data_IF_567934199429
#
_entry.id   IF_567934199429
#
_cell.length_a   1.000
_cell.length_b   1.000
_cell.length_c   1.000
_cell.angle_alpha   90.00
_cell.angle_beta   90.00
_cell.angle_gamma   90.00
#
_symmetry.space_group_name_H-M   'P 1'
#
loop_
_entity.id
_entity.type
_entity.pdbx_description
1 polymer ?
#
# COMPACT_ATOMS: atom_id res chain seq x y z
N UNK A 1 19.16 -2.78 -20.74
CA UNK A 1 18.35 -2.65 -21.36
C UNK A 1 16.68 -1.79 -21.43
N UNK A 2 16.52 -1.57 -19.76
CA UNK A 2 15.44 -0.60 -19.55
C UNK A 2 15.69 1.04 -19.85
N UNK A 3 17.43 0.81 -19.30
CA UNK A 3 17.76 2.93 -19.29
C UNK A 3 17.67 3.16 -20.80
N UNK A 4 17.77 2.12 -21.35
CA UNK A 4 18.23 2.69 -23.09
C UNK A 4 16.76 2.80 -23.74
N UNK A 5 16.04 2.27 -23.48
CA UNK A 5 14.75 2.38 -23.78
C UNK A 5 13.86 4.08 -23.90
N UNK A 6 14.58 4.66 -22.38
CA UNK A 6 13.93 6.26 -21.97
C UNK A 6 14.98 7.10 -22.85
N UNK A 7 16.00 6.69 -23.10
CA UNK A 7 16.25 8.05 -24.34
C UNK A 7 16.19 8.15 -25.39
N UNK A 8 15.51 7.13 -26.14
CA UNK A 8 14.68 7.05 -27.32
C UNK A 8 13.29 7.99 -27.21
N UNK A 9 12.84 8.18 -26.42
CA UNK A 9 11.45 8.99 -25.86
C UNK A 9 11.87 10.84 -25.89
N UNK A 10 12.93 11.18 -26.40
CA UNK A 10 13.39 12.69 -26.15
C UNK A 10 12.16 13.00 -27.10
N UNK A 11 11.57 13.54 -27.40
CA UNK A 11 10.62 14.39 -27.85
C UNK A 11 11.26 15.87 -28.04
N UNK A 12 11.26 16.21 -29.27
CA UNK A 12 11.53 18.08 -29.01
C UNK A 12 11.01 18.70 -28.22
N UNK A 13 11.45 19.22 -27.45
CA UNK A 13 10.38 20.33 -26.61
C UNK A 13 10.25 21.49 -27.60
N UNK A 14 9.41 21.71 -27.86
CA UNK A 14 8.93 22.61 -28.34
C UNK A 14 8.63 23.87 -27.22
N UNK A 15 9.09 24.86 -27.56
CA UNK A 15 8.55 26.05 -26.57
C UNK A 15 7.40 26.59 -26.75
N UNK A 16 6.50 26.23 -26.21
CA UNK A 16 5.44 26.69 -26.78
C UNK A 16 5.23 28.60 -26.16
N UNK A 17 4.97 29.70 -27.18
CA UNK A 17 5.03 30.94 -27.21
C UNK A 17 3.73 31.06 -25.89
N UNK A 18 2.89 30.43 -25.10
CA UNK A 18 2.02 30.63 -24.65
C UNK A 18 1.68 31.85 -23.93
N UNK A 19 3.35 32.42 -22.56
CA UNK A 19 3.67 33.49 -22.20
C UNK A 19 3.25 34.65 -23.42
N UNK A 20 3.59 34.74 -23.68
CA UNK A 20 3.87 35.99 -25.01
C UNK A 20 2.53 36.08 -25.84
N UNK A 21 1.78 35.29 -26.27
CA UNK A 21 0.38 34.94 -26.75
C UNK A 21 -0.57 35.73 -25.17
N UNK A 22 -0.72 35.46 -24.32
CA UNK A 22 -1.47 35.28 -22.67
C UNK A 22 -0.96 37.02 -22.85
N UNK A 23 -0.27 37.20 -22.43
CA UNK A 23 0.47 38.21 -21.51
C UNK A 23 0.25 39.56 -23.53
N UNK A 24 0.22 39.57 -24.67
CA UNK A 24 -0.01 40.57 -25.60
C UNK A 24 1.70 40.82 -25.75
N UNK A 25 3.05 40.34 -25.02
CA UNK A 25 4.15 40.82 -24.66
C UNK A 25 5.35 40.09 -25.65
N UNK A 26 5.81 40.98 -26.13
CA UNK A 26 7.21 40.39 -26.65
C UNK A 26 8.02 39.78 -26.20
N UNK A 27 8.93 38.52 -26.47
CA UNK A 27 10.10 37.66 -25.84
C UNK A 27 11.24 38.58 -25.05
N UNK A 28 11.58 40.22 -25.60
CA UNK A 28 12.21 40.60 -25.15
C UNK A 28 11.38 41.28 -24.15
N UNK A 29 10.66 41.85 -23.68
CA UNK A 29 9.87 42.25 -22.71
C UNK A 29 10.53 41.02 -21.28
N UNK A 30 10.41 40.12 -21.71
CA UNK A 30 10.48 39.15 -19.92
C UNK A 30 12.21 38.58 -20.13
N UNK A 31 13.09 38.57 -21.74
CA UNK A 31 14.13 37.49 -21.63
C UNK A 31 15.28 38.63 -22.21
N UNK A 32 16.46 38.68 -21.65
CA UNK A 32 17.66 39.35 -22.01
C UNK A 32 18.08 39.45 -23.30
N UNK A 33 17.67 38.11 -23.76
CA UNK A 33 17.65 37.84 -25.87
C UNK A 33 16.51 36.89 -26.04
N UNK A 34 16.18 37.78 -27.02
CA UNK A 34 14.57 37.62 -27.05
C UNK A 34 14.90 35.89 -28.09
N UNK A 35 15.53 35.94 -28.20
CA UNK A 35 15.87 34.17 -28.86
C UNK A 35 16.74 32.68 -27.93
N UNK A 36 17.47 33.27 -26.98
CA UNK A 36 17.88 32.36 -26.13
C UNK A 36 18.37 32.93 -24.76
N UNK A 37 18.28 34.54 -24.17
CA UNK A 37 18.56 34.79 -22.92
C UNK A 37 17.65 34.25 -22.03
N UNK A 38 17.95 34.30 -20.90
CA UNK A 38 18.03 34.15 -19.25
C UNK A 38 16.75 35.42 -18.87
N UNK A 39 16.10 34.79 -17.99
CA UNK A 39 14.62 35.86 -17.79
C UNK A 39 15.61 37.32 -16.86
N UNK A 40 15.10 38.22 -17.92
CA UNK A 40 15.33 40.35 -17.01
C UNK A 40 15.00 40.18 -15.48
N UNK A 41 15.02 41.32 -14.71
CA UNK A 41 14.47 41.27 -13.34
C UNK A 41 13.36 41.01 -13.69
N UNK A 42 12.18 41.95 -14.60
CA UNK A 42 10.99 41.73 -14.84
C UNK A 42 10.45 40.76 -15.27
N UNK A 43 11.19 39.73 -16.09
CA UNK A 43 10.72 38.33 -16.41
C UNK A 43 10.69 37.31 -14.61
N UNK A 44 11.64 37.51 -14.10
CA UNK A 44 12.27 37.04 -13.02
C UNK A 44 10.78 37.48 -11.80
N UNK A 45 10.37 38.48 -11.62
CA UNK A 45 9.31 38.59 -10.58
C UNK A 45 8.02 38.48 -11.37
N UNK A 46 7.79 38.29 -12.48
CA UNK A 46 6.48 37.39 -13.44
C UNK A 46 6.68 36.24 -12.59
N UNK A 47 7.41 35.45 -13.27
CA UNK A 47 7.83 33.81 -12.61
C UNK A 47 7.21 33.69 -11.52
N UNK A 48 8.05 34.34 -10.59
CA UNK A 48 7.52 34.10 -9.18
C UNK A 48 6.26 34.39 -8.42
N UNK A 49 5.70 35.69 -9.19
CA UNK A 49 4.16 36.14 -8.94
C UNK A 49 3.26 34.92 -9.24
N UNK A 50 3.55 34.47 -10.55
CA UNK A 50 2.89 33.34 -11.50
C UNK A 50 2.96 32.54 -11.23
N UNK A 51 4.19 31.37 -10.23
CA UNK A 51 4.25 30.47 -9.61
C UNK A 51 3.48 30.14 -8.20
N UNK A 52 3.18 31.55 -7.17
CA UNK A 52 2.80 31.13 -6.31
C UNK A 52 2.39 32.91 -6.06
N UNK A 53 0.38 31.96 -6.02
CA UNK A 53 -0.40 32.90 -6.05
C UNK A 53 -0.60 33.68 -4.85
N UNK A 54 -0.36 33.17 -3.78
CA UNK A 54 -0.67 33.85 -2.16
C UNK A 54 0.79 34.84 -1.48
N UNK A 55 1.53 34.76 -2.33
CA UNK A 55 2.88 35.66 -1.66
C UNK A 55 3.93 35.24 -0.73
N UNK A 56 3.44 33.23 -0.59
CA UNK A 56 4.17 32.62 0.09
C UNK A 56 5.62 32.63 -0.27
N UNK A 57 6.66 32.74 0.58
CA UNK A 57 7.93 32.98 0.63
C UNK A 57 9.00 31.68 -0.01
N UNK A 58 9.68 31.78 -0.90
CA UNK A 58 10.22 30.34 -1.30
C UNK A 58 11.00 29.14 -0.82
N UNK A 59 11.62 29.95 0.15
CA UNK A 59 11.80 29.07 1.54
C UNK A 59 10.97 28.34 2.20
N UNK A 60 9.51 28.59 2.44
CA UNK A 60 8.82 28.03 2.85
C UNK A 60 8.10 26.88 2.12
N UNK A 61 7.65 26.69 0.98
CA UNK A 61 7.30 26.43 -0.19
C UNK A 61 8.82 25.27 -0.42
N UNK A 62 9.63 25.61 -0.41
CA UNK A 62 10.83 24.67 -0.36
C UNK A 62 10.81 23.52 0.50
N UNK A 63 10.87 24.23 1.47
CA UNK A 63 10.44 22.85 3.18
C UNK A 63 9.31 22.11 3.20
N UNK A 64 8.02 22.59 2.27
CA UNK A 64 6.60 22.25 2.79
C UNK A 64 7.22 21.03 1.38
N UNK A 65 7.52 21.46 0.71
CA UNK A 65 7.70 20.38 -1.00
C UNK A 65 8.30 19.63 -0.59
N UNK A 66 9.61 19.95 0.01
CA UNK A 66 10.75 18.85 0.42
C UNK A 66 9.69 17.47 1.70
N UNK A 67 9.39 18.24 2.62
CA UNK A 67 8.46 17.16 3.52
C UNK A 67 7.62 16.49 2.97
N UNK A 68 6.87 17.22 1.23
CA UNK A 68 5.52 16.06 0.57
C UNK A 68 6.28 15.68 0.29
N UNK A 69 7.59 15.42 -0.33
CA UNK A 69 8.14 14.56 -0.94
C UNK A 69 8.58 13.84 -0.52
N UNK A 70 9.40 13.54 1.06
CA UNK A 70 9.98 12.51 1.49
C UNK A 70 8.35 12.04 2.34
N UNK A 71 7.69 12.69 2.82
CA UNK A 71 6.44 11.67 3.05
C UNK A 71 5.88 10.80 2.29
N UNK A 72 6.04 11.52 0.61
CA UNK A 72 5.12 10.68 -0.33
C UNK A 72 5.89 9.10 -0.59
N UNK A 73 7.34 9.34 -0.93
CA UNK A 73 7.93 8.33 -0.64
C UNK A 73 8.34 7.36 0.20
N UNK A 74 8.24 8.11 1.34
CA UNK A 74 8.22 6.99 3.02
C UNK A 74 6.82 6.06 2.82
N UNK A 75 5.73 7.35 2.37
CA UNK A 75 4.36 5.85 2.53
C UNK A 75 4.77 4.80 1.38
N UNK A 76 4.78 5.24 0.32
CA UNK A 76 5.62 4.01 -1.22
C UNK A 76 6.27 3.24 -0.38
N UNK A 77 7.57 4.06 0.05
CA UNK A 77 8.39 2.44 0.65
C UNK A 77 7.41 1.88 1.93
N UNK A 78 6.73 2.42 3.20
CA UNK A 78 5.60 1.28 4.03
C UNK A 78 4.52 0.68 2.60
N UNK A 79 4.30 0.85 2.04
CA UNK A 79 3.44 0.21 1.45
C UNK A 79 4.42 -1.29 0.42
N UNK A 80 5.54 -0.92 -0.01
CA UNK A 80 6.84 -1.94 -0.22
C UNK A 80 7.02 -2.65 0.74
N UNK A 81 6.88 -2.13 1.76
CA UNK A 81 7.54 -2.86 3.19
C UNK A 81 6.19 -3.85 3.71
N UNK A 82 5.44 -3.87 3.80
CA UNK A 82 3.73 -4.08 4.32
C UNK A 82 3.15 -5.05 3.17
N UNK A 83 3.60 -5.01 1.71
CA UNK A 83 2.90 -5.77 0.99
C UNK A 83 3.92 -6.83 0.29
N UNK A 84 4.86 -6.37 0.02
CA UNK A 84 5.89 -6.87 -1.04
C UNK A 84 6.86 -7.42 0.34
N UNK A 85 7.46 -7.35 0.70
CA UNK A 85 8.47 -7.66 2.24
C UNK A 85 7.73 -8.67 3.08
N UNK A 86 6.89 -7.87 3.66
CA UNK A 86 6.22 -8.63 4.72
C UNK A 86 4.92 -9.17 3.92
N UNK A 87 4.67 -10.62 3.64
CA UNK A 87 4.15 -11.41 2.12
C UNK A 87 2.77 -11.37 3.09
N UNK A 88 1.64 -11.14 2.31
CA UNK A 88 0.09 -10.66 2.50
C UNK A 88 -0.41 -12.07 3.38
N UNK A 89 0.35 -13.15 2.94
CA UNK A 89 0.01 -14.70 3.77
C UNK A 89 0.37 -14.50 5.06
N UNK A 90 1.42 -13.94 5.48
CA UNK A 90 1.47 -13.44 6.94
C UNK A 90 0.69 -12.21 7.78
N UNK A 91 0.72 -11.54 6.63
CA UNK A 91 -0.56 -10.20 7.25
C UNK A 91 -2.22 -10.55 7.48
N UNK A 92 -2.01 -11.42 6.93
CA UNK A 92 -3.30 -12.56 6.85
C UNK A 92 -3.74 -13.39 8.01
N UNK A 93 -2.64 -13.90 8.34
CA UNK A 93 -2.67 -14.96 9.61
C UNK A 93 -2.71 -14.17 10.96
N UNK A 94 -2.04 -12.81 11.19
CA UNK A 94 -1.86 -12.07 12.01
C UNK A 94 -2.03 -10.85 12.31
N UNK A 95 -2.70 -10.34 11.23
CA UNK A 95 -2.53 -8.95 11.10
C UNK A 95 -1.77 -8.04 10.90
N UNK A 96 -1.26 -6.87 10.29
CA UNK A 96 0.09 -6.18 9.99
C UNK A 96 0.74 -5.54 11.60
N UNK A 97 1.36 -5.52 11.62
CA UNK A 97 1.58 -5.10 12.74
C UNK A 97 1.77 -3.60 13.12
N UNK A 98 1.70 -3.52 14.51
CA UNK A 98 1.09 -1.71 14.95
C UNK A 98 1.96 -0.77 14.38
N UNK A 99 3.33 -1.61 14.75
CA UNK A 99 4.31 0.10 14.57
C UNK A 99 4.40 -0.02 12.87
N UNK A 100 4.19 -0.52 11.94
CA UNK A 100 4.33 -0.89 10.80
C UNK A 100 2.96 0.07 9.89
N UNK A 101 1.92 -0.57 10.68
CA UNK A 101 0.64 0.62 10.07
C UNK A 101 0.75 1.93 10.87
N UNK A 102 1.25 2.51 11.82
CA UNK A 102 1.61 3.37 12.52
C UNK A 102 2.48 4.28 11.26
N UNK A 103 3.53 3.64 11.10
CA UNK A 103 4.20 4.05 9.82
C UNK A 103 3.36 4.85 8.49
N UNK A 104 2.63 3.97 8.24
CA UNK A 104 1.51 4.04 6.80
C UNK A 104 0.98 5.36 6.96
N UNK A 105 0.45 4.81 8.13
CA UNK A 105 -0.62 6.29 8.23
C UNK A 105 0.14 7.50 8.69
N UNK A 106 1.26 7.93 9.33
CA UNK A 106 2.01 8.69 9.43
C UNK A 106 2.33 9.21 8.07
N UNK A 107 2.84 8.25 7.43
CA UNK A 107 3.07 9.01 5.71
C UNK A 107 1.79 9.41 5.15
N UNK A 108 0.55 8.84 4.98
CA UNK A 108 -0.41 9.15 4.67
C UNK A 108 -1.27 10.48 4.99
N UNK A 109 -0.80 10.74 6.40
CA UNK A 109 -1.18 12.37 7.11
C UNK A 109 -0.24 13.21 7.01
N UNK A 110 0.72 12.76 6.33
CA UNK A 110 1.94 13.74 5.99
C UNK A 110 2.08 14.72 4.95
N UNK A 111 1.25 13.49 3.86
CA UNK A 111 1.27 13.85 2.57
C UNK A 111 0.32 14.37 2.48
N UNK A 112 -0.84 14.20 2.74
CA UNK A 112 -2.40 14.73 2.63
C UNK A 112 -2.00 16.16 3.07
N UNK A 113 -1.37 16.55 4.24
CA UNK A 113 -1.29 17.72 4.78
C UNK A 113 -0.45 18.91 3.91
N UNK A 114 0.78 18.36 3.90
CA UNK A 114 1.85 18.95 2.97
C UNK A 114 1.56 18.88 1.71
N UNK A 115 0.38 18.66 1.00
CA UNK A 115 0.08 18.55 -0.19
C UNK A 115 -1.09 19.48 -0.09
N UNK A 116 -2.01 19.47 0.96
CA UNK A 116 -3.00 20.54 0.88
C UNK A 116 -2.60 22.10 1.25
N UNK A 117 -1.38 22.04 1.73
CA UNK A 117 -0.44 23.30 2.12
C UNK A 117 0.33 23.74 0.91
N UNK A 118 0.52 22.96 0.13
CA UNK A 118 1.17 23.58 -1.26
C UNK A 118 0.32 23.45 -2.43
N UNK A 119 -0.99 22.79 -2.37
CA UNK A 119 -1.79 23.66 -3.53
C UNK A 119 -2.85 24.69 -2.88
N UNK A 120 -2.95 25.22 -1.83
CA UNK A 120 -2.82 26.07 -1.36
C UNK A 120 -2.25 27.58 -1.35
N UNK A 121 -1.01 27.00 -1.16
CA UNK A 121 0.08 28.16 -1.47
C UNK A 121 0.43 28.53 -2.94
N UNK A 122 -0.28 27.53 -3.99
CA UNK A 122 0.07 28.19 -5.68
C UNK A 122 -1.31 28.34 -6.39
N UNK A 123 -2.49 28.14 -5.56
CA UNK A 123 -3.74 28.45 -6.51
C UNK A 123 -4.20 29.58 -5.18
N UNK A 124 -4.78 30.96 -5.57
CA UNK A 124 -5.38 31.78 -5.21
C UNK A 124 -7.06 31.27 -4.92
N UNK A 125 -7.34 30.62 -5.72
CA UNK A 125 -8.90 30.22 -5.70
C UNK A 125 -9.12 28.99 -6.72
N UNK A 126 -10.33 28.87 -5.78
CA UNK A 126 -10.63 27.37 -6.57
C UNK A 126 -11.09 27.23 -8.37
N UNK A 127 -11.28 28.44 -8.79
CA UNK A 127 -11.37 28.41 -10.53
C UNK A 127 -10.11 28.40 -11.09
N UNK A 128 -8.94 29.41 -10.03
CA UNK A 128 -7.84 28.83 -11.03
C UNK A 128 -7.37 27.50 -11.06
N UNK A 129 -7.47 26.65 -9.73
CA UNK A 129 -7.37 25.53 -9.85
C UNK A 129 -7.73 24.52 -10.65
N UNK A 130 -9.19 24.99 -11.05
CA UNK A 130 -9.93 24.40 -11.56
C UNK A 130 -9.52 24.81 -13.30
N UNK A 131 -9.29 25.69 -13.84
CA UNK A 131 -9.25 26.03 -14.95
C UNK A 131 -7.50 26.32 -15.70
N UNK A 132 -6.35 26.14 -14.44
CA UNK A 132 -5.17 26.62 -14.85
C UNK A 132 -4.86 24.90 -15.10
N UNK A 133 -3.48 24.26 -16.39
CA UNK A 133 -3.30 23.36 -16.69
C UNK A 133 -2.42 22.31 -15.77
N UNK A 134 -1.62 23.15 -14.54
CA UNK A 134 -1.14 22.49 -13.81
C UNK A 134 -1.83 22.62 -12.34
N UNK A 135 -3.19 23.00 -12.50
CA UNK A 135 -4.50 22.60 -11.42
C UNK A 135 -5.01 21.54 -11.88
N UNK A 136 -5.18 21.34 -13.23
CA UNK A 136 -6.11 19.92 -13.79
C UNK A 136 -5.10 18.49 -13.22
N UNK A 137 -3.76 18.63 -12.90
CA UNK A 137 -2.89 17.60 -12.63
C UNK A 137 -2.64 17.66 -11.07
N UNK A 138 -2.85 18.85 -10.40
CA UNK A 138 -3.33 18.90 -8.84
C UNK A 138 -4.53 18.32 -8.45
N UNK A 139 -5.32 18.27 -9.55
CA UNK A 139 -6.71 17.70 -9.10
C UNK A 139 -6.86 16.08 -9.30
N UNK A 140 -6.03 16.03 -10.65
CA UNK A 140 -5.58 13.98 -10.75
C UNK A 140 -5.22 13.45 -9.35
N UNK A 141 -4.01 14.28 -9.02
CA UNK A 141 -3.14 14.13 -7.95
C UNK A 141 -4.06 13.47 -6.73
N UNK A 142 -4.80 14.67 -6.64
CA UNK A 142 -5.61 14.78 -5.05
C UNK A 142 -6.65 13.72 -5.69
N UNK A 143 -7.42 13.01 -6.30
CA UNK A 143 -8.32 11.52 -6.51
C UNK A 143 -7.76 10.72 -6.46
N UNK A 144 -5.63 10.60 -6.96
CA UNK A 144 -5.26 9.36 -6.79
C UNK A 144 -5.40 9.33 -5.18
N UNK A 145 -4.51 10.54 -4.58
CA UNK A 145 -4.58 10.26 -3.36
C UNK A 145 -5.86 9.82 -2.61
N UNK A 146 -7.11 10.45 -2.96
CA UNK A 146 -7.95 9.96 -1.87
C UNK A 146 -8.47 8.58 -2.33
N UNK A 147 -8.34 7.87 -3.56
CA UNK A 147 -8.51 6.63 -3.91
C UNK A 147 -7.36 5.83 -2.79
N UNK A 148 -6.64 5.95 -3.09
CA UNK A 148 -5.46 5.38 -1.81
C UNK A 148 -5.63 5.55 -0.70
N UNK A 149 -6.10 6.64 -0.11
CA UNK A 149 -6.82 6.68 1.39
C UNK A 149 -7.67 5.97 1.48
N UNK A 150 -8.91 5.85 0.55
CA UNK A 150 -10.18 4.89 0.64
C UNK A 150 -9.50 3.79 1.03
N UNK A 151 -9.11 3.19 0.27
CA UNK A 151 -8.40 1.88 0.54
C UNK A 151 -7.58 1.46 1.29
N UNK A 152 -6.88 2.23 1.80
CA UNK A 152 -6.13 2.25 3.33
C UNK A 152 -7.15 2.09 4.36
N UNK A 153 -8.23 3.13 4.46
CA UNK A 153 -8.96 2.93 5.49
C UNK A 153 -10.24 1.52 5.41
N UNK A 154 -10.60 1.38 3.91
CA UNK A 154 -11.81 -0.28 4.14
C UNK A 154 -10.21 -1.48 4.50
N UNK A 155 -8.91 -1.45 4.26
CA UNK A 155 -8.19 -2.28 4.50
C UNK A 155 -8.32 -2.23 6.43
N UNK A 156 -7.94 -1.49 6.77
CA UNK A 156 -7.55 -1.24 7.66
C UNK A 156 -9.03 -1.53 8.88
N UNK A 157 -10.43 -0.88 8.75
CA UNK A 157 -11.24 -0.97 9.68
C UNK A 157 -12.31 -2.38 8.96
N UNK A 158 -12.30 -3.08 7.69
CA UNK A 158 -13.13 -3.28 7.65
C UNK A 158 -12.34 -5.26 7.36
N UNK A 159 -11.07 -5.39 6.64
CA UNK A 159 -10.22 -6.12 6.06
C UNK A 159 -9.61 -7.00 7.62
N UNK A 160 -8.67 -5.96 8.36
CA UNK A 160 -8.60 -6.06 9.81
C UNK A 160 -9.45 -6.71 10.88
N UNK A 161 -10.40 -6.32 10.85
CA UNK A 161 -11.38 -7.34 11.65
C UNK A 161 -11.59 -8.47 10.86
N UNK A 162 -12.01 -8.70 9.60
CA UNK A 162 -12.31 -10.28 9.03
C UNK A 162 -10.89 -11.25 9.31
N UNK A 163 -9.88 -10.57 9.02
CA UNK A 163 -8.49 -11.11 9.21
C UNK A 163 -8.07 -11.30 10.61
N UNK A 164 -8.27 -10.48 11.85
CA UNK A 164 -8.17 -10.59 13.07
C UNK A 164 -9.04 -12.39 13.40
N UNK A 165 -10.07 -12.19 12.50
CA UNK A 165 -11.65 -13.00 13.30
C UNK A 165 -11.34 -14.17 12.27
N UNK A 166 -11.05 -14.54 11.58
CA UNK A 166 -9.97 -15.50 10.28
C UNK A 166 -8.57 -15.82 10.40
N UNK A 167 -7.81 -16.61 11.63
CA UNK A 167 -6.91 -16.72 11.61
C UNK A 167 -6.29 -18.21 11.08
N UNK A 168 -6.69 -18.50 10.51
CA UNK A 168 -5.94 -19.52 8.96
C UNK A 168 -5.10 -18.76 8.52
N UNK A 169 -3.91 -19.03 8.53
CA UNK A 169 -2.68 -19.18 8.09
C UNK A 169 -2.94 -19.82 6.24
N UNK A 170 -2.88 -18.61 5.52
CA UNK A 170 -3.19 -19.22 3.77
C UNK A 170 -1.84 -20.03 3.67
N UNK A 171 -0.71 -19.86 3.94
CA UNK A 171 0.64 -20.89 4.25
C UNK A 171 0.44 -21.66 3.70
N UNK A 172 -0.32 -22.34 4.98
CA UNK A 172 -0.50 -23.66 5.50
C UNK A 172 -1.39 -24.65 4.38
N UNK A 173 -2.15 -24.05 3.92
CA UNK A 173 -3.01 -24.59 2.82
C UNK A 173 -3.01 -24.00 1.10
N UNK A 174 -1.40 -23.46 1.10
CA UNK A 174 -1.86 -23.20 -0.29
C UNK A 174 -0.75 -24.22 -1.59
N UNK A 175 -0.77 -25.38 -1.37
CA UNK A 175 -0.23 -26.23 -1.71
C UNK A 175 -0.56 -28.10 -1.55
N UNK A 176 -2.05 -27.92 -0.58
CA UNK A 176 -1.78 -29.33 -0.33
C UNK A 176 -3.59 -29.65 -0.69
N UNK A 177 -3.69 -30.77 -1.37
CA UNK A 177 -4.89 -31.68 -1.70
C UNK A 177 -5.58 -32.17 -0.53
N UNK A 178 -5.98 -31.10 0.28
CA UNK A 178 -6.76 -32.16 1.70
C UNK A 178 -8.22 -32.32 1.46
N UNK A 179 -8.56 -33.57 1.80
CA UNK A 179 -9.96 -33.92 1.60
C UNK A 179 -10.75 -33.80 3.08
N UNK A 180 -11.81 -33.49 2.41
CA UNK A 180 -13.18 -33.23 3.54
C UNK A 180 -13.37 -34.24 4.48
N UNK A 181 -12.81 -34.40 5.73
CA UNK A 181 -13.74 -35.69 6.61
C UNK A 181 -14.42 -34.95 7.09
N UNK A 182 -15.40 -35.89 7.19
CA UNK A 182 -16.93 -35.91 7.85
C UNK A 182 -16.51 -36.18 9.54
N UNK A 183 -15.58 -37.04 9.63
CA UNK A 183 -15.39 -36.87 11.51
C UNK A 183 -13.92 -36.95 10.93
N UNK A 184 -12.70 -36.49 11.94
CA UNK A 184 -11.66 -37.06 12.33
C UNK A 184 -11.41 -37.51 13.64
N UNK A 185 -12.73 -37.47 14.22
CA UNK A 185 -12.26 -37.75 16.28
C UNK A 185 -12.41 -38.88 16.28
N UNK A 186 -12.66 -39.72 15.43
CA UNK A 186 -13.60 -41.83 15.31
C UNK A 186 -12.27 -42.47 14.43
N UNK A 187 -11.30 -41.78 14.30
CA UNK A 187 -10.37 -42.74 13.90
C UNK A 187 -9.46 -43.68 14.85
N UNK A 188 -10.14 -44.78 14.86
CA UNK A 188 -9.84 -45.84 15.44
C UNK A 188 -8.38 -46.84 15.67
N UNK A 189 -7.80 -45.69 14.51
CA UNK A 189 -6.29 -45.82 14.56
C UNK A 189 -5.58 -45.16 15.81
N UNK A 190 -5.71 -45.76 17.14
CA UNK A 190 -4.86 -45.18 18.27
C UNK A 190 -3.71 -44.77 17.79
N UNK A 191 -3.01 -45.25 17.01
CA UNK A 191 -1.46 -44.20 16.46
C UNK A 191 -1.01 -43.24 15.76
N UNK A 192 -2.66 -42.66 15.23
CA UNK A 192 -2.99 -41.11 14.77
C UNK A 192 -3.03 -40.12 15.82
N UNK A 193 -1.92 -39.60 15.76
CA UNK A 193 -2.78 -38.04 16.91
C UNK A 193 -3.08 -36.89 16.23
N UNK A 194 -4.25 -36.99 15.82
CA UNK A 194 -5.12 -36.05 14.58
C UNK A 194 -5.67 -34.79 15.46
N UNK A 195 -5.67 -33.51 15.43
CA UNK A 195 -5.59 -32.24 16.04
C UNK A 195 -6.77 -31.55 14.98
N UNK A 196 -7.75 -30.99 15.27
CA UNK A 196 -8.02 -29.91 14.39
C UNK A 196 -7.78 -28.27 14.94
N UNK A 197 -7.47 -27.21 13.98
CA UNK A 197 -6.75 -25.87 14.27
C UNK A 197 -7.31 -25.09 12.89
N UNK A 198 -8.63 -24.70 13.63
CA UNK A 198 -9.58 -23.76 12.80
C UNK A 198 -10.20 -24.30 11.64
N UNK A 199 -10.60 -25.65 12.18
CA UNK A 199 -11.31 -26.73 10.48
C UNK A 199 -10.20 -26.99 10.18
N UNK A 200 -8.66 -26.78 9.97
CA UNK A 200 -8.24 -28.30 9.43
C UNK A 200 -7.29 -29.05 10.29
N UNK A 201 -7.18 -30.31 10.17
CA UNK A 201 -7.11 -31.60 10.58
C UNK A 201 -5.24 -31.72 10.13
N UNK A 202 -4.46 -31.65 11.61
CA UNK A 202 -3.13 -31.85 11.49
C UNK A 202 -2.68 -33.25 12.20
N UNK A 203 -2.07 -33.67 11.48
CA UNK A 203 -1.41 -35.25 12.11
C UNK A 203 0.09 -34.82 12.80
N UNK A 204 0.40 -35.09 13.97
CA UNK A 204 0.99 -35.01 15.43
C UNK A 204 1.79 -36.05 15.42
N UNK A 205 1.27 -37.24 15.01
CA UNK A 205 1.76 -38.76 15.44
C UNK A 205 3.08 -38.59 15.84
N UNK A 206 4.28 -37.57 14.65
CA UNK A 206 5.77 -37.71 14.93
C UNK A 206 6.10 -36.34 15.89
N UNK A 207 4.76 -36.31 17.07
CA UNK A 207 5.59 -35.10 18.00
C UNK A 207 5.66 -36.35 19.02
N UNK A 208 7.02 -36.16 19.65
CA UNK A 208 7.29 -36.18 20.65
C UNK A 208 6.49 -35.46 22.03
N UNK A 209 5.53 -34.32 21.83
CA UNK A 209 5.16 -33.57 22.65
C UNK A 209 3.33 -34.07 22.89
N UNK A 210 3.19 -35.17 21.91
CA UNK A 210 1.65 -35.65 21.81
C UNK A 210 1.86 -37.03 22.48
N UNK A 211 2.37 -37.70 23.69
CA UNK A 211 2.53 -38.96 24.12
C UNK A 211 1.07 -39.58 24.87
N UNK A 212 0.64 -40.57 23.49
CA UNK A 212 -0.87 -41.66 24.24
C UNK A 212 -1.86 -40.59 23.60
N UNK A 213 -1.29 -39.45 22.38
CA UNK A 213 -2.09 -38.19 21.81
C UNK A 213 -2.72 -37.67 23.76
N UNK A 214 -1.73 -37.44 24.30
CA UNK A 214 -2.48 -36.05 25.14
C UNK A 214 -0.84 -34.94 25.14
N UNK A 215 -1.07 -33.70 25.18
CA UNK A 215 -0.54 -32.66 24.79
C UNK A 215 -0.61 -31.97 26.53
N UNK A 216 0.71 -31.93 26.83
CA UNK A 216 0.33 -30.96 28.16
C UNK A 216 -0.31 -31.49 29.51
N UNK A 217 -0.50 -32.49 29.31
CA UNK A 217 -1.50 -33.31 30.50
C UNK A 217 -2.64 -33.55 30.26
N UNK A 218 -3.59 -32.57 30.13
CA UNK A 218 -4.19 -32.47 29.09
C UNK A 218 -5.52 -31.55 28.01
N UNK A 219 -4.32 -32.00 27.41
CA UNK A 219 -4.94 -31.59 25.74
C UNK A 219 -5.03 -32.91 25.40
N UNK A 220 -6.20 -33.14 24.56
CA UNK A 220 -6.10 -34.48 24.09
C UNK A 220 -6.66 -34.17 22.55
N UNK A 221 -5.79 -35.19 21.82
CA UNK A 221 -6.31 -35.27 20.33
C UNK A 221 -7.76 -35.41 19.94
N UNK A 222 -7.65 -35.57 18.80
CA UNK A 222 -9.02 -35.59 18.40
C UNK A 222 -9.84 -34.92 18.63
N UNK A 223 -9.68 -33.36 19.04
CA UNK A 223 -10.64 -32.48 19.12
C UNK A 223 -9.74 -31.01 18.18
N UNK A 224 -11.14 -30.32 18.21
CA UNK A 224 -10.56 -28.55 17.96
C UNK A 224 -9.67 -28.07 18.99
N UNK A 225 -8.80 -28.31 19.17
CA UNK A 225 -8.21 -27.06 19.92
C UNK A 225 -7.37 -25.92 19.55
N UNK A 226 -8.67 -25.08 18.36
CA UNK A 226 -8.51 -23.66 18.05
C UNK A 226 -8.21 -22.43 19.37
N UNK A 227 -9.14 -22.77 20.23
CA UNK A 227 -8.92 -22.12 21.79
C UNK A 227 -7.73 -22.43 21.91
N UNK A 228 -7.63 -23.61 22.38
CA UNK A 228 -6.58 -23.63 23.46
C UNK A 228 -4.63 -23.31 22.73
N UNK A 229 -4.79 -23.40 21.32
CA UNK A 229 -3.64 -23.39 21.02
C UNK A 229 -3.28 -21.82 20.64
N UNK A 230 -4.33 -21.01 20.91
CA UNK A 230 -4.27 -19.40 20.89
C UNK A 230 -3.47 -18.83 22.48
N UNK A 231 -3.85 -19.50 23.14
CA UNK A 231 -3.15 -19.31 24.54
C UNK A 231 -2.15 -20.36 24.95
N UNK A 232 -1.75 -20.61 24.06
CA UNK A 232 -0.44 -21.61 24.10
C UNK A 232 0.80 -20.81 24.46
N UNK A 233 2.37 -21.34 25.05
CA UNK A 233 3.14 -20.50 24.86
C UNK A 233 4.41 -20.37 23.58
N UNK A 234 3.34 -21.20 22.63
CA UNK A 234 4.03 -21.20 21.45
C UNK A 234 3.39 -21.11 20.15
N UNK A 235 2.01 -20.43 20.44
CA UNK A 235 0.94 -19.91 19.32
C UNK A 235 0.97 -21.24 18.00
N UNK A 236 0.10 -20.27 16.98
CA UNK A 236 0.48 -21.07 15.57
C UNK A 236 1.46 -21.56 15.16
N UNK A 237 2.85 -20.86 15.52
CA UNK A 237 3.84 -20.88 14.69
C UNK A 237 4.14 -22.21 14.66
N UNK A 238 3.65 -23.08 15.84
CA UNK A 238 3.76 -24.83 15.46
C UNK A 238 3.74 -25.48 14.33
N UNK A 239 2.12 -24.97 14.01
CA UNK A 239 1.57 -25.72 12.68
C UNK A 239 2.17 -25.44 11.60
N UNK A 240 2.98 -24.56 11.51
CA UNK A 240 4.50 -24.49 10.24
C UNK A 240 5.34 -25.48 10.09
N UNK A 241 5.56 -26.57 10.93
CA UNK A 241 6.02 -27.74 10.86
C UNK A 241 5.31 -28.96 10.53
N UNK A 242 3.98 -28.60 10.43
CA UNK A 242 3.08 -29.70 10.00
C UNK A 242 2.10 -29.19 8.77
N UNK A 243 2.18 -30.27 7.57
CA UNK A 243 1.14 -30.32 7.13
C UNK A 243 -0.37 -30.40 7.48
N UNK A 244 -1.46 -29.84 6.78
CA UNK A 244 -2.68 -30.34 7.57
C UNK A 244 -2.78 -31.62 6.23
N UNK A 245 -3.76 -32.70 6.99
CA UNK A 245 -3.70 -33.70 6.25
C UNK A 245 -5.32 -33.85 5.41
N UNK A 246 -6.22 -33.17 6.31
CA UNK A 246 -7.67 -32.60 5.90
C UNK A 246 -8.62 -31.31 6.60
N UNK A 247 -9.46 -31.30 6.27
CA UNK A 247 -10.07 -30.00 6.97
C UNK A 247 -11.98 -30.54 7.26
N UNK A 248 -12.73 -30.35 8.22
CA UNK A 248 -13.86 -30.50 9.00
C UNK A 248 -14.63 -29.19 8.30
N UNK A 249 -15.87 -29.40 8.65
CA UNK A 249 -16.99 -28.02 8.78
C UNK A 249 -16.63 -27.46 7.19
N UNK A 250 -16.84 -25.85 7.38
CA UNK A 250 -16.79 -24.70 6.39
C UNK A 250 -15.68 -24.86 5.91
N UNK A 251 -13.92 -25.12 6.72
CA UNK A 251 -12.80 -24.51 6.25
C UNK A 251 -12.42 -24.57 4.89
N UNK A 252 -12.97 -24.98 4.19
CA UNK A 252 -12.39 -24.82 2.75
C UNK A 252 -13.44 -23.79 1.90
N UNK A 253 -14.13 -23.42 2.78
CA UNK A 253 -15.04 -22.27 2.01
C UNK A 253 -14.96 -21.00 2.31
N UNK A 254 -14.45 -21.09 3.86
CA UNK A 254 -13.63 -19.90 4.70
C UNK A 254 -12.36 -19.74 3.94
N UNK A 255 -11.82 -21.00 3.79
CA UNK A 255 -10.23 -21.00 2.85
C UNK A 255 -10.56 -20.42 1.42
N UNK A 256 -11.88 -20.36 0.18
CA UNK A 256 -11.30 -20.08 -0.68
C UNK A 256 -12.09 -18.47 -0.65
N UNK A 257 -12.67 -18.02 0.58
CA UNK A 257 -12.69 -16.18 0.69
C UNK A 257 -11.79 -16.10 1.18
N UNK A 258 -10.18 -16.47 1.90
CA UNK A 258 -9.39 -15.84 2.42
C UNK A 258 -8.49 -16.05 1.19
N UNK A 259 -8.25 -16.79 0.86
CA UNK A 259 -7.23 -16.87 -0.67
C UNK A 259 -8.12 -15.52 -1.63
N UNK A 260 -9.24 -15.83 -1.91
CA UNK A 260 -10.30 -14.45 -3.09
C UNK A 260 -9.82 -13.05 -2.32
N UNK A 261 -9.68 -12.91 -1.12
CA UNK A 261 -9.01 -11.73 0.16
C UNK A 261 -7.83 -11.45 -0.16
N UNK A 262 -6.99 -12.54 0.04
CA UNK A 262 -5.58 -12.42 -0.53
C UNK A 262 -5.06 -12.03 -1.52
N UNK A 263 -5.85 -12.66 -2.88
CA UNK A 263 -5.61 -12.18 -4.23
C UNK A 263 -5.98 -10.67 -4.47
N UNK A 264 -7.02 -10.00 -3.99
CA UNK A 264 -7.43 -8.78 -4.09
C UNK A 264 -6.47 -8.07 -3.22
N UNK A 265 -6.35 -8.06 -1.58
CA UNK A 265 -5.05 -7.83 -1.30
C UNK A 265 -3.84 -7.17 -1.55
N UNK A 266 -3.61 -8.62 -2.44
CA UNK A 266 -2.12 -8.68 -3.80
C UNK A 266 -2.19 -7.39 -4.58
N UNK A 267 -3.17 -7.27 -5.57
CA UNK A 267 -3.89 -6.97 -6.62
C UNK A 267 -4.08 -5.03 -6.46
N UNK A 268 -4.67 -4.74 -5.41
CA UNK A 268 -4.84 -3.47 -5.02
C UNK A 268 -3.58 -2.92 -4.07
N UNK A 269 -2.89 -3.84 -3.74
CA UNK A 269 -1.07 -3.34 -3.10
C UNK A 269 -0.63 -3.02 -4.40
N UNK A 270 -0.46 -3.46 -5.49
CA UNK A 270 0.49 -3.17 -6.35
C UNK A 270 -0.31 -2.28 -7.30
N UNK A 271 -1.74 -1.71 -7.46
CA UNK A 271 -2.53 -0.79 -7.58
C UNK A 271 -1.99 0.44 -6.78
N UNK A 272 -2.35 0.37 -5.67
CA UNK A 272 -1.50 1.87 -4.95
C UNK A 272 -0.19 2.02 -4.94
N UNK A 273 0.69 0.81 -5.22
CA UNK A 273 1.69 1.42 -5.40
C UNK A 273 2.39 2.31 -6.92
N UNK A 274 1.66 1.85 -7.91
CA UNK A 274 1.68 2.50 -8.88
C UNK A 274 1.30 3.66 -9.24
N UNK A 275 -0.09 3.88 -8.73
CA UNK A 275 -1.00 4.93 -8.03
C UNK A 275 0.34 6.04 -7.65
N UNK A 276 0.77 5.15 -6.25
CA UNK A 276 1.67 6.54 -5.51
C UNK A 276 2.85 6.96 -6.58
N UNK A 277 3.88 5.49 -7.35
CA UNK A 277 4.46 6.00 -8.38
C UNK A 277 4.16 7.23 -8.90
N UNK A 278 3.15 7.12 -9.79
CA UNK A 278 2.31 7.82 -11.13
C UNK A 278 2.49 9.10 -10.36
N UNK A 279 1.67 9.28 -9.00
CA UNK A 279 1.25 11.17 -8.42
C UNK A 279 2.93 11.82 -7.98
N UNK A 280 4.04 11.03 -7.64
CA UNK A 280 5.61 11.72 -7.92
C UNK A 280 5.59 12.17 -9.20
N UNK A 281 5.36 11.26 -10.66
CA UNK A 281 5.97 11.48 -11.22
C UNK A 281 4.88 13.03 -11.85
N UNK A 282 3.83 12.66 -11.37
CA UNK A 282 3.02 14.07 -12.26
C UNK A 282 3.73 15.41 -11.25
N UNK A 283 4.14 14.93 -10.11
CA UNK A 283 4.09 16.09 -9.46
C UNK A 283 5.74 16.95 -10.08
N UNK A 284 6.54 15.81 -10.42
CA UNK A 284 8.14 15.87 -11.43
C UNK A 284 7.69 16.71 -12.95
N UNK A 285 6.56 16.39 -13.42
CA UNK A 285 5.71 16.93 -14.69
C UNK A 285 5.29 17.99 -14.24
N UNK A 286 4.48 18.70 -13.22
CA UNK A 286 4.16 20.07 -13.12
C UNK A 286 5.29 20.94 -13.44
N UNK A 287 6.46 20.24 -12.16
CA UNK A 287 7.49 21.27 -12.04
C UNK A 287 8.64 21.50 -13.45
N UNK A 288 8.11 20.79 -14.41
CA UNK A 288 9.11 20.53 -15.78
C UNK A 288 7.94 21.70 -16.19
N UNK A 289 6.55 22.06 -16.21
CA UNK A 289 5.98 22.36 -17.20
C UNK A 289 5.77 24.46 -16.63
N UNK A 290 6.53 24.26 -15.50
CA UNK A 290 6.26 25.60 -14.82
C UNK A 290 7.85 26.10 -14.71
#
# INVERSE_FOLDING_TARGET
MVITLILLLAFPAKALPKYSEETGLECAACHTNPKTGDLNEFGREFKVKKEFSRGVGREVVFIVGSLHLFSAVFWIGAIIFVHVILTPDIVVAGGAPKKELLLGWTGIFLTGITGFLLTYFKYASLEELLTSESGKIVLVKIFIYLFMLSTAVLLTFKLNKKFRESKINPSLISNVDIKKLERFDRIDDKSRVLVSVFGLVYDFSSSKSWKDGIHAGYHKAWRDLTEEIKNSPHGLSVLERFKPVGYVGNALENFKEVKSAVKAFKIMAYANLLLGVLAVFLGSYIRWMT
#
